data_IF_910785510605
#
_entry.id   IF_910785510605
#
_cell.length_a   1.000
_cell.length_b   1.000
_cell.length_c   1.000
_cell.angle_alpha   90.00
_cell.angle_beta   90.00
_cell.angle_gamma   90.00
#
_symmetry.space_group_name_H-M   'P 1'
#
loop_
_entity.id
_entity.type
_entity.pdbx_description
1 polymer ?
#
# COMPACT_ATOMS: atom_id res chain seq x y z
N UNK A 1 39.08 23.83 -45.09
CA UNK A 1 38.44 24.39 -45.88
C UNK A 1 37.44 23.53 -44.45
N UNK A 2 36.83 23.54 -43.92
CA UNK A 2 36.34 22.65 -42.36
C UNK A 2 34.95 22.07 -42.84
N UNK A 3 35.27 21.11 -42.12
CA UNK A 3 33.64 20.71 -41.71
C UNK A 3 33.57 19.57 -40.57
N UNK A 4 33.44 19.94 -39.42
CA UNK A 4 33.44 19.24 -37.87
C UNK A 4 31.54 18.71 -37.96
N UNK A 5 31.22 17.86 -38.21
CA UNK A 5 29.84 17.23 -38.48
C UNK A 5 29.90 17.15 -36.48
N UNK A 6 29.46 18.02 -35.73
CA UNK A 6 28.60 17.45 -34.41
C UNK A 6 27.48 16.57 -34.73
N UNK A 7 27.91 15.61 -34.49
CA UNK A 7 26.23 14.92 -34.27
C UNK A 7 26.10 14.57 -32.74
N UNK A 8 25.08 15.61 -32.69
CA UNK A 8 24.42 16.03 -31.74
C UNK A 8 23.82 14.82 -31.47
N UNK A 9 24.21 13.51 -30.47
CA UNK A 9 22.99 12.59 -30.05
C UNK A 9 22.37 12.98 -29.27
N UNK A 10 21.28 13.49 -29.24
CA UNK A 10 20.29 13.52 -27.94
C UNK A 10 19.50 12.40 -27.61
N UNK A 11 20.12 12.49 -26.23
CA UNK A 11 19.70 11.54 -25.00
C UNK A 11 18.35 11.53 -25.12
N UNK A 12 17.70 10.99 -25.61
CA UNK A 12 16.43 10.83 -25.84
C UNK A 12 16.16 9.78 -24.64
N UNK A 13 16.66 9.99 -23.04
CA UNK A 13 15.71 9.40 -22.28
C UNK A 13 14.68 9.46 -22.24
N UNK A 14 14.27 8.06 -22.68
CA UNK A 14 12.44 8.08 -22.36
C UNK A 14 11.94 9.09 -20.84
N UNK A 15 10.93 9.07 -20.91
CA UNK A 15 10.44 9.39 -19.95
C UNK A 15 10.34 8.01 -19.13
N UNK A 16 10.89 7.83 -18.03
CA UNK A 16 10.63 6.99 -17.30
C UNK A 16 8.99 7.38 -16.62
N UNK A 17 7.97 7.03 -16.87
CA UNK A 17 7.01 7.17 -16.50
C UNK A 17 6.85 6.17 -15.22
N UNK A 18 7.55 6.54 -13.94
CA UNK A 18 7.18 6.71 -12.67
C UNK A 18 5.83 7.03 -12.41
N UNK A 19 4.76 5.73 -12.74
CA UNK A 19 3.36 6.80 -12.60
C UNK A 19 3.55 7.04 -10.51
N UNK A 20 3.26 7.77 -10.33
CA UNK A 20 3.00 8.47 -8.62
C UNK A 20 2.30 7.16 -8.07
N UNK A 21 2.40 6.69 -7.13
CA UNK A 21 1.14 6.13 -6.60
C UNK A 21 -0.07 6.53 -6.01
N UNK A 22 -1.28 6.34 -6.27
CA UNK A 22 -2.38 7.11 -6.51
C UNK A 22 -2.61 6.67 -4.54
N UNK A 23 -2.74 7.91 -3.90
CA UNK A 23 -3.02 7.76 -2.58
C UNK A 23 -4.58 7.77 -2.30
N UNK A 24 -4.78 6.36 -1.95
CA UNK A 24 -6.28 6.15 -1.56
C UNK A 24 -6.81 6.12 -0.55
N UNK A 25 -7.42 5.86 0.34
CA UNK A 25 -8.56 5.74 1.72
C UNK A 25 -9.24 4.25 1.18
N UNK A 26 -10.07 3.85 2.47
CA UNK A 26 -10.87 2.53 2.63
C UNK A 26 -12.12 2.76 1.90
N UNK A 27 -12.46 4.38 2.01
CA UNK A 27 -13.77 4.11 1.22
C UNK A 27 -13.67 4.18 -0.29
N UNK A 28 -12.63 4.58 -1.00
CA UNK A 28 -12.17 4.40 -2.19
C UNK A 28 -12.29 3.07 -2.33
N UNK A 29 -12.57 1.98 -2.20
CA UNK A 29 -12.37 0.68 -2.68
C UNK A 29 -14.15 0.39 -2.47
N UNK A 30 -15.07 1.08 -1.29
CA UNK A 30 -15.88 0.82 -1.35
C UNK A 30 -16.95 1.62 -1.66
N UNK A 31 -17.31 2.31 -2.93
CA UNK A 31 -18.03 3.92 -3.39
C UNK A 31 -19.44 3.79 -2.93
N UNK A 32 -19.64 2.56 -3.37
CA UNK A 32 -21.45 3.07 -2.73
C UNK A 32 -21.84 2.46 -1.22
N UNK A 33 -22.86 2.86 -0.78
CA UNK A 33 -23.49 2.48 0.26
C UNK A 33 -23.18 1.72 1.26
N UNK A 34 -22.62 1.54 2.56
CA UNK A 34 -22.60 0.53 3.13
C UNK A 34 -23.33 -0.58 2.99
N UNK A 35 -24.68 -0.35 3.34
CA UNK A 35 -25.52 -1.53 2.89
C UNK A 35 -25.60 -2.45 1.77
N UNK A 36 -24.80 -2.16 0.51
CA UNK A 36 -24.35 -3.00 -0.80
C UNK A 36 -24.21 -4.35 -0.17
N UNK A 37 -24.45 -5.32 -0.76
CA UNK A 37 -23.70 -6.13 -0.30
C UNK A 37 -22.09 -6.08 -0.90
N UNK A 38 -21.19 -6.42 -0.40
CA UNK A 38 -19.71 -6.65 -0.56
C UNK A 38 -19.14 -6.88 -2.18
N UNK A 39 -19.27 -7.72 -2.95
CA UNK A 39 -19.55 -8.33 -3.75
C UNK A 39 -19.97 -7.18 -4.63
N UNK A 40 -21.10 -6.45 -4.78
CA UNK A 40 -21.67 -5.25 -5.80
C UNK A 40 -21.02 -4.16 -5.56
N UNK A 41 -20.17 -3.87 -4.45
CA UNK A 41 -19.90 -2.37 -4.06
C UNK A 41 -18.40 -2.50 -3.71
N UNK A 42 -17.83 -2.51 -5.54
CA UNK A 42 -16.21 -2.16 -5.49
C UNK A 42 -16.10 -1.99 -6.44
N UNK A 43 -14.92 -1.25 -6.90
CA UNK A 43 -14.22 -0.01 -7.24
C UNK A 43 -13.77 -0.75 -8.36
N UNK A 44 -13.93 -0.47 -9.48
CA UNK A 44 -13.61 -1.30 -10.92
C UNK A 44 -12.00 -0.44 -11.49
N UNK A 45 -12.43 0.93 -10.87
CA UNK A 45 -11.21 1.68 -11.51
C UNK A 45 -10.09 1.67 -10.86
N UNK A 46 -10.10 1.33 -9.44
CA UNK A 46 -8.59 0.90 -8.94
C UNK A 46 -8.29 -0.36 -9.42
N UNK A 47 -8.36 -1.25 -10.50
CA UNK A 47 -8.17 -2.55 -11.11
C UNK A 47 -6.53 -2.12 -11.99
N UNK A 48 -5.64 -2.31 -11.37
CA UNK A 48 -4.28 -2.43 -12.41
C UNK A 48 -3.78 -1.08 -11.68
N UNK A 49 -4.18 -0.62 -11.09
CA UNK A 49 -3.65 0.77 -10.68
C UNK A 49 -2.19 0.76 -9.55
N UNK A 50 -1.36 1.60 -9.72
CA UNK A 50 0.07 1.80 -8.04
C UNK A 50 -0.83 2.53 -7.32
N UNK A 51 -1.11 1.92 -6.15
CA UNK A 51 -1.75 2.86 -5.24
C UNK A 51 -1.18 2.92 -3.58
N UNK A 52 -1.11 3.93 -2.88
CA UNK A 52 -0.57 4.02 -1.57
C UNK A 52 -1.72 3.96 -0.47
N UNK A 53 -1.99 3.16 -0.04
CA UNK A 53 -3.34 3.36 1.36
C UNK A 53 -2.31 2.38 2.95
N UNK A 54 -2.74 3.27 4.07
CA UNK A 54 -2.57 3.01 5.27
C UNK A 54 -3.65 1.84 5.82
N UNK A 55 -3.50 1.28 6.13
CA UNK A 55 -4.45 0.12 7.13
C UNK A 55 -2.87 -0.17 8.44
N UNK A 56 -3.89 -1.37 9.15
CA UNK A 56 -3.53 -1.96 9.83
C UNK A 56 -3.05 -3.70 9.41
N UNK A 57 -2.47 -4.61 10.36
CA UNK A 57 -1.95 -6.02 9.76
C UNK A 57 -2.71 -6.80 10.69
N UNK A 58 -2.97 -7.95 9.51
CA UNK A 58 -3.33 -9.18 9.56
C UNK A 58 -2.17 -9.95 10.14
N UNK A 59 -1.88 -10.56 10.67
CA UNK A 59 -0.66 -11.77 10.16
C UNK A 59 -1.63 -12.99 9.46
N UNK A 60 -1.23 -13.65 8.57
CA UNK A 60 -1.58 -14.42 8.29
C UNK A 60 -0.42 -16.19 8.64
N UNK A 61 0.73 -15.82 9.41
CA UNK A 61 1.44 -17.05 9.42
C UNK A 61 1.83 -16.87 10.63
N UNK A 62 0.97 -16.36 11.67
CA UNK A 62 0.92 -15.96 13.43
C UNK A 62 1.30 -14.21 13.80
N UNK A 63 0.91 -14.30 15.10
CA UNK A 63 0.91 -13.04 16.05
C UNK A 63 2.72 -13.05 16.06
N UNK A 64 3.14 -11.86 15.81
CA UNK A 64 4.79 -11.39 16.81
C UNK A 64 5.68 -11.90 15.47
N UNK A 65 5.58 -11.97 14.29
CA UNK A 65 6.50 -11.96 13.17
C UNK A 65 6.23 -10.25 13.05
N UNK A 66 8.41 -10.15 13.29
CA UNK A 66 8.56 -8.36 13.10
C UNK A 66 8.57 -8.43 11.01
N UNK A 67 8.70 -9.57 10.76
CA UNK A 67 9.01 -9.68 9.40
C UNK A 67 7.88 -10.74 8.68
N UNK A 68 7.56 -10.05 7.39
CA UNK A 68 6.57 -11.19 6.89
C UNK A 68 6.28 -10.81 5.51
N UNK A 69 6.19 -11.81 4.46
CA UNK A 69 5.81 -11.53 3.15
C UNK A 69 3.72 -11.47 2.89
N UNK A 70 3.45 -11.91 3.60
CA UNK A 70 1.74 -12.44 3.40
C UNK A 70 1.44 -11.92 4.14
N UNK A 71 0.06 -11.14 4.65
CA UNK A 71 -0.77 -10.40 5.69
C UNK A 71 -2.05 -10.01 4.85
N UNK A 72 -3.43 -9.69 5.67
CA UNK A 72 -3.81 -8.90 5.26
C UNK A 72 -4.61 -7.64 5.71
N UNK A 73 -4.45 -6.84 4.95
CA UNK A 73 -4.68 -5.08 5.56
C UNK A 73 -5.88 -4.77 5.83
N UNK A 74 -6.36 -4.01 6.99
CA UNK A 74 -7.76 -3.48 7.36
C UNK A 74 -7.72 -1.97 7.69
N UNK A 75 -8.64 -1.46 7.56
CA UNK A 75 -8.67 0.04 8.37
C UNK A 75 -9.24 0.14 10.02
N UNK A 76 -9.33 -1.47 10.34
CA UNK A 76 -9.52 -1.49 11.68
C UNK A 76 -8.40 -2.17 12.45
N UNK A 77 -8.29 -0.61 13.57
CA UNK A 77 -7.37 -1.03 14.77
C UNK A 77 -7.30 -2.41 15.53
N UNK A 78 -6.48 -3.11 15.75
CA UNK A 78 -6.80 -4.29 17.11
C UNK A 78 -7.05 -5.01 16.24
N UNK A 79 -7.34 -5.34 15.03
CA UNK A 79 -7.88 -6.99 14.03
C UNK A 79 -6.90 -7.61 14.26
N UNK A 80 -7.33 -8.64 14.79
CA UNK A 80 -7.30 -10.27 15.36
C UNK A 80 -7.90 -11.30 15.21
N UNK A 81 -8.05 -12.29 14.86
CA UNK A 81 -8.07 -13.45 14.25
C UNK A 81 -9.47 -13.62 15.14
N UNK A 82 -9.61 -12.63 16.42
CA UNK A 82 -10.83 -13.58 17.47
C UNK A 82 -12.13 -12.65 17.34
N UNK A 83 -11.80 -11.37 16.40
CA UNK A 83 -12.95 -10.57 15.94
C UNK A 83 -13.46 -10.91 14.68
N UNK A 84 -14.96 -10.95 14.31
CA UNK A 84 -15.01 -11.58 12.88
C UNK A 84 -14.03 -10.52 12.18
N UNK A 85 -13.96 -10.86 10.57
CA UNK A 85 -12.92 -10.22 10.07
C UNK A 85 -14.38 -9.48 9.39
N UNK A 86 -13.43 -7.70 8.42
CA UNK A 86 -13.82 -6.76 7.52
C UNK A 86 -14.63 -7.80 6.69
N UNK A 87 -15.40 -7.00 6.02
CA UNK A 87 -16.07 -7.40 4.82
C UNK A 87 -15.12 -7.57 3.51
N UNK A 88 -15.36 -8.37 2.82
CA UNK A 88 -14.81 -7.87 1.08
C UNK A 88 -13.79 -7.36 0.78
N UNK A 89 -14.50 -6.18 0.67
CA UNK A 89 -14.45 -5.01 0.12
C UNK A 89 -13.78 -4.24 0.74
N UNK A 90 -13.20 -4.67 1.96
CA UNK A 90 -12.74 -3.74 2.87
C UNK A 90 -11.38 -4.41 3.80
N UNK A 91 -10.92 -5.55 3.19
CA UNK A 91 -10.21 -6.20 3.50
C UNK A 91 -9.43 -6.24 2.51
N UNK A 92 -7.98 -6.54 2.15
CA UNK A 92 -6.95 -6.44 1.41
C UNK A 92 -6.18 -7.84 1.20
N UNK A 93 -5.87 -8.79 0.66
CA UNK A 93 -4.41 -9.93 1.00
C UNK A 93 -3.47 -8.63 0.00
N UNK A 94 -2.26 -8.81 1.12
CA UNK A 94 -1.24 -8.00 0.72
C UNK A 94 -0.11 -9.09 0.50
N UNK A 95 0.70 -9.34 -0.33
CA UNK A 95 2.05 -10.24 -0.66
C UNK A 95 3.29 -9.07 -1.14
N UNK A 96 4.35 -9.93 -0.91
CA UNK A 96 5.51 -9.50 -1.50
C UNK A 96 6.47 -10.54 -1.69
N UNK A 97 6.82 -9.85 -2.93
CA UNK A 97 8.71 -11.17 -3.10
C UNK A 97 9.64 -11.16 -2.17
N UNK A 98 9.36 -10.45 -1.12
CA UNK A 98 10.71 -10.46 0.13
C UNK A 98 10.16 -10.60 1.40
N UNK A 99 10.27 -10.50 2.23
CA UNK A 99 9.55 -10.31 3.83
C UNK A 99 9.61 -8.76 4.00
N UNK A 100 9.01 -8.03 4.10
CA UNK A 100 8.77 -6.39 4.69
C UNK A 100 9.12 -6.66 6.27
N UNK A 101 9.54 -5.19 7.27
CA UNK A 101 9.22 -5.35 8.42
C UNK A 101 7.51 -4.61 8.54
N UNK A 102 7.29 -5.24 9.79
CA UNK A 102 6.03 -4.62 9.84
C UNK A 102 5.66 -4.70 11.46
N UNK A 103 4.69 -3.22 11.35
CA UNK A 103 4.76 -3.05 12.79
C UNK A 103 3.66 -3.78 13.35
N UNK A 104 3.18 -3.51 14.83
CA UNK A 104 2.13 -4.45 15.58
C UNK A 104 0.67 -4.29 14.94
N UNK A 105 -0.37 -5.12 15.31
CA UNK A 105 -1.36 -5.19 14.82
C UNK A 105 -2.08 -3.77 15.67
N UNK A 106 -1.82 -3.30 16.30
CA UNK A 106 -1.51 -1.61 16.77
C UNK A 106 -1.71 -0.25 16.29
N UNK A 107 -0.44 -0.73 15.49
CA UNK A 107 0.19 0.40 14.50
C UNK A 107 -0.25 0.11 13.24
N UNK A 108 -0.31 1.51 12.53
CA UNK A 108 -0.72 1.32 11.11
C UNK A 108 0.56 1.28 10.42
N UNK A 109 0.87 0.98 8.54
CA UNK A 109 1.64 1.30 7.98
C UNK A 109 0.71 1.53 6.39
N UNK A 110 1.56 2.45 6.06
CA UNK A 110 1.39 2.55 4.43
C UNK A 110 1.53 1.21 3.75
N UNK A 111 0.72 1.12 2.75
CA UNK A 111 1.57 -0.28 1.79
C UNK A 111 1.08 0.95 0.75
N UNK A 112 2.20 0.70 -0.40
CA UNK A 112 2.26 0.93 -1.97
C UNK A 112 2.62 -0.75 -2.56
N UNK A 113 1.73 -0.19 -3.51
CA UNK A 113 1.30 -1.51 -4.41
C UNK A 113 0.66 -1.31 -5.74
N UNK A 114 1.03 -2.49 -6.50
CA UNK A 114 -0.09 -2.65 -7.52
C UNK A 114 -1.03 -3.10 -7.10
N UNK A 115 -2.94 -2.47 -7.05
CA UNK A 115 -3.95 -3.37 -6.40
C UNK A 115 -4.65 -4.14 -8.02
N UNK A 116 -5.09 -4.92 -7.26
CA UNK A 116 -6.03 -5.68 -8.54
C UNK A 116 -7.46 -6.12 -8.15
N UNK A 117 -8.62 -6.16 -8.65
CA UNK A 117 -9.19 -6.37 -8.04
C UNK A 117 -9.59 -8.64 -8.15
N UNK A 118 -9.31 -8.89 -7.22
CA UNK A 118 -9.81 -10.40 -6.97
C UNK A 118 -10.12 -10.87 -5.63
N UNK A 119 -11.53 -11.40 -5.85
CA UNK A 119 -12.01 -12.22 -4.81
C UNK A 119 -11.38 -13.62 -4.40
N UNK A 120 -10.81 -13.56 -3.50
CA UNK A 120 -9.96 -14.94 -2.87
C UNK A 120 -10.30 -15.09 -1.25
N UNK A 121 -10.01 -16.36 -1.14
CA UNK A 121 -9.79 -16.94 -0.17
C UNK A 121 -7.93 -16.56 0.60
N UNK A 122 -7.94 -16.01 1.38
CA UNK A 122 -6.67 -15.36 2.51
C UNK A 122 -6.48 -15.73 3.54
N UNK A 123 -6.00 -17.43 4.12
CA UNK A 123 -6.21 -17.41 5.88
C UNK A 123 -7.50 -17.67 5.77
N UNK A 124 -7.97 -17.23 6.98
CA UNK A 124 -9.10 -17.44 7.31
C UNK A 124 -10.59 -16.78 7.33
N UNK A 125 -10.13 -15.26 6.27
CA UNK A 125 -10.67 -14.61 5.55
C UNK A 125 -10.61 -14.30 3.80
N UNK A 126 -12.39 -13.77 3.23
CA UNK A 126 -12.38 -13.76 1.94
C UNK A 126 -12.27 -12.39 1.79
N UNK A 127 -10.83 -11.69 0.55
CA UNK A 127 -10.42 -10.48 0.25
C UNK A 127 -11.88 -10.19 -0.65
N UNK A 128 -11.74 -9.03 -1.16
CA UNK A 128 -12.03 -8.60 -2.38
C UNK A 128 -10.79 -7.57 -3.60
N UNK A 129 -9.71 -7.44 -2.75
CA UNK A 129 -8.35 -7.04 -2.91
C UNK A 129 -7.56 -7.68 -2.89
N UNK A 130 -6.67 -7.57 -3.79
CA UNK A 130 -4.53 -7.68 -3.50
C UNK A 130 -4.38 -6.77 -4.04
N UNK A 131 -2.79 -6.72 -3.11
CA UNK A 131 -1.75 -5.82 -3.49
C UNK A 131 -0.43 -6.84 -3.69
N UNK A 132 -0.34 -6.51 -4.78
CA UNK A 132 1.32 -6.97 -5.07
C UNK A 132 2.19 -5.62 -4.53
N UNK A 133 2.94 -5.90 -3.35
CA UNK A 133 3.14 -4.94 -2.65
C UNK A 133 4.77 -4.11 -3.37
N UNK A 134 4.66 -3.02 -3.74
CA UNK A 134 6.24 -2.55 -3.71
C UNK A 134 7.14 -1.99 -2.71
N UNK A 135 6.43 -1.22 -1.65
CA UNK A 135 6.44 -1.02 -0.72
C UNK A 135 5.83 -0.79 0.83
N UNK A 136 6.55 -1.06 1.98
CA UNK A 136 5.67 -1.12 3.13
C UNK A 136 6.56 0.18 4.07
N UNK A 137 5.70 1.24 4.29
CA UNK A 137 6.62 2.44 4.92
C UNK A 137 5.57 2.69 5.93
N UNK A 138 6.56 2.72 7.11
CA UNK A 138 6.25 3.21 8.91
C UNK A 138 5.33 4.16 8.72
N UNK A 139 4.64 4.00 9.98
CA UNK A 139 4.03 5.70 10.34
C UNK A 139 4.15 5.70 11.82
N UNK A 140 4.40 7.37 12.04
CA UNK A 140 4.18 8.27 11.15
C UNK A 140 5.19 8.18 10.78
N UNK A 141 5.37 8.62 8.76
CA UNK A 141 6.69 8.48 8.07
C UNK A 141 7.40 9.82 9.10
N UNK A 142 8.32 9.37 9.13
CA UNK A 142 9.56 10.15 10.13
C UNK A 142 10.33 11.56 9.16
N UNK A 143 9.78 12.54 8.85
CA UNK A 143 10.62 13.29 8.60
C UNK A 143 11.68 14.03 9.18
N UNK A 144 12.90 13.97 8.69
CA UNK A 144 13.63 14.42 9.12
C UNK A 144 13.95 15.98 8.95
N UNK A 145 14.16 16.68 10.56
CA UNK A 145 14.04 17.95 10.17
C UNK A 145 15.50 18.14 10.27
N UNK A 146 15.88 18.93 8.59
CA UNK A 146 17.17 19.88 9.00
C UNK A 146 17.25 20.76 9.74
N UNK A 147 17.13 20.34 10.76
CA UNK A 147 17.02 21.80 12.00
C UNK A 147 18.98 22.47 12.14
N UNK A 148 18.73 23.23 11.45
CA UNK A 148 19.76 24.52 11.30
C UNK A 148 19.58 24.94 12.60
N UNK A 149 20.82 24.15 14.12
CA UNK A 149 20.93 24.81 15.18
C UNK A 149 21.35 26.22 14.96
N UNK A 150 20.47 27.13 15.03
CA UNK A 150 20.71 28.49 15.58
C UNK A 150 20.14 28.45 17.26
N UNK A 151 21.16 27.96 18.00
CA UNK A 151 21.45 28.58 19.56
C UNK A 151 20.82 29.96 19.50
N UNK A 152 19.52 30.13 20.14
CA UNK A 152 19.54 31.15 21.14
C UNK A 152 19.24 31.66 22.39
N UNK A 153 20.52 31.52 22.84
CA UNK A 153 20.81 31.67 24.13
C UNK A 153 19.74 32.67 25.05
N UNK A 154 18.99 32.29 25.88
CA UNK A 154 18.78 33.40 26.68
C UNK A 154 18.86 32.62 28.59
#
# INVERSE_FOLDING_TARGET
MNKLILALSLLISPPLFAQEAMSILWSNLAPGSADLPPASNINLALDGKIVIIPGFIVPLDGQGKAQTKNFLLTPQQGACFHKPPSPPNQLIHVTFDQAVDVPGPEQPIYIAGKLTIKSAQAGFAKTGYHIQGIEAIAYPVQVSSTDTHTAHNH
#
